data_IF_326788077676
#
_entry.id   IF_326788077676
#
_cell.length_a   1.000
_cell.length_b   1.000
_cell.length_c   1.000
_cell.angle_alpha   90.00
_cell.angle_beta   90.00
_cell.angle_gamma   90.00
#
_symmetry.space_group_name_H-M   'P 1'
#
loop_
_entity.id
_entity.type
_entity.pdbx_description
1 polymer ?
#
# COMPACT_ATOMS: atom_id res chain seq x y z
N UNK A 1 -33.92 14.94 59.31
CA UNK A 1 -33.43 14.86 60.81
C UNK A 1 -31.95 14.82 60.26
N UNK A 2 -31.18 15.49 60.72
CA UNK A 2 -29.86 15.74 60.28
C UNK A 2 -29.30 14.87 60.81
N UNK A 3 -28.27 13.66 60.71
CA UNK A 3 -27.19 13.16 61.25
C UNK A 3 -25.81 13.45 60.52
N UNK A 4 -25.17 13.91 62.05
CA UNK A 4 -24.00 14.05 62.21
C UNK A 4 -23.11 12.71 61.93
N UNK A 5 -22.58 12.75 61.01
CA UNK A 5 -20.98 11.96 60.91
C UNK A 5 -19.81 12.15 62.15
N UNK A 6 -19.78 11.47 63.01
CA UNK A 6 -18.49 11.94 63.65
C UNK A 6 -17.35 10.57 63.28
N UNK A 7 -15.68 11.25 62.65
CA UNK A 7 -14.90 10.36 61.80
C UNK A 7 -13.81 10.10 63.28
N UNK A 8 -13.85 8.59 63.29
CA UNK A 8 -12.53 8.34 64.30
C UNK A 8 -11.49 8.01 63.50
N UNK A 9 -10.42 8.24 63.52
CA UNK A 9 -8.79 8.09 62.91
C UNK A 9 -8.28 7.17 63.93
N UNK A 10 -8.06 6.00 63.34
CA UNK A 10 -6.88 5.34 64.41
C UNK A 10 -5.58 5.18 63.44
N UNK A 11 -4.88 5.44 63.87
CA UNK A 11 -3.50 5.66 63.34
C UNK A 11 -2.93 4.41 63.85
N UNK A 12 -2.11 3.02 63.00
CA UNK A 12 -1.32 2.39 63.51
C UNK A 12 0.02 2.48 62.89
N UNK A 13 1.03 2.39 63.56
CA UNK A 13 2.44 2.55 63.40
C UNK A 13 2.92 1.14 63.55
N UNK A 14 3.87 0.59 62.25
CA UNK A 14 4.33 -0.79 62.00
C UNK A 14 5.42 -0.54 62.38
N UNK A 15 6.22 -1.05 63.40
CA UNK A 15 8.13 -1.05 63.44
C UNK A 15 8.33 -1.95 62.35
N UNK A 16 9.47 -1.79 61.43
CA UNK A 16 10.41 -2.39 60.69
C UNK A 16 11.62 -2.81 61.61
N UNK A 17 11.38 -4.36 61.99
CA UNK A 17 12.96 -4.70 62.25
C UNK A 17 13.43 -5.45 61.35
N UNK A 18 14.66 -4.76 61.21
CA UNK A 18 15.99 -5.11 60.02
C UNK A 18 16.63 -6.56 60.36
N UNK A 19 16.88 -7.55 59.75
CA UNK A 19 17.96 -8.53 60.05
C UNK A 19 18.44 -9.28 58.68
N UNK A 20 19.15 -8.44 58.41
CA UNK A 20 20.34 -9.26 57.54
C UNK A 20 21.26 -10.26 57.42
N UNK A 21 21.13 -11.37 56.51
CA UNK A 21 22.69 -11.66 57.24
C UNK A 21 22.43 -12.81 55.64
N UNK A 22 23.94 -12.42 54.94
CA UNK A 22 24.36 -12.78 52.74
C UNK A 22 24.87 -14.21 53.36
N UNK A 23 25.57 -14.33 51.95
CA UNK A 23 25.36 -15.53 51.37
C UNK A 23 26.38 -16.57 51.90
N UNK A 24 25.93 -18.18 51.39
CA UNK A 24 27.06 -19.02 51.56
C UNK A 24 26.99 -19.57 50.18
N UNK A 25 28.18 -19.42 49.31
CA UNK A 25 28.39 -20.18 48.03
C UNK A 25 28.64 -21.70 48.62
N UNK A 26 28.39 -22.53 47.60
CA UNK A 26 28.77 -23.95 47.58
C UNK A 26 28.47 -24.45 45.72
N UNK A 27 29.87 -24.19 45.23
CA UNK A 27 30.26 -25.02 43.77
C UNK A 27 30.19 -25.94 44.27
N UNK A 28 29.35 -26.85 42.59
CA UNK A 28 29.63 -28.44 43.20
C UNK A 28 30.12 -28.61 41.62
N UNK A 29 31.01 -29.41 40.96
CA UNK A 29 32.09 -29.75 39.87
C UNK A 29 30.90 -31.01 39.83
N UNK A 30 31.51 -31.78 38.68
CA UNK A 30 31.52 -33.36 38.02
C UNK A 30 30.01 -33.37 37.68
N UNK A 31 29.51 -34.37 36.85
CA UNK A 31 30.27 -34.94 35.66
C UNK A 31 29.60 -35.46 34.11
N UNK A 32 30.63 -35.98 33.66
CA UNK A 32 29.93 -36.50 31.92
C UNK A 32 28.93 -37.82 32.28
N UNK A 33 28.22 -38.00 31.25
CA UNK A 33 27.97 -39.29 30.73
C UNK A 33 27.44 -39.41 29.38
N UNK A 34 27.86 -39.78 28.39
CA UNK A 34 27.15 -39.44 27.23
C UNK A 34 26.00 -40.99 26.57
N UNK A 35 24.73 -40.88 26.58
CA UNK A 35 24.74 -41.96 25.78
C UNK A 35 23.86 -41.57 24.25
N UNK A 36 24.79 -42.16 23.13
CA UNK A 36 23.78 -42.12 22.22
C UNK A 36 23.48 -43.75 21.49
N UNK A 37 21.68 -43.52 21.44
CA UNK A 37 21.15 -44.40 20.63
C UNK A 37 20.00 -44.25 20.02
N UNK A 38 19.64 -44.59 18.40
CA UNK A 38 18.25 -44.59 17.65
C UNK A 38 17.38 -44.34 17.38
N UNK A 39 16.63 -43.79 16.87
CA UNK A 39 14.98 -44.00 16.43
C UNK A 39 14.76 -43.10 15.28
N UNK A 40 14.44 -43.13 14.34
CA UNK A 40 14.02 -43.82 12.81
C UNK A 40 13.24 -43.22 12.57
N UNK A 41 12.47 -43.00 11.43
CA UNK A 41 10.99 -42.68 10.55
C UNK A 41 10.35 -40.98 10.88
N UNK A 42 10.56 -40.23 9.75
CA UNK A 42 9.74 -40.88 8.67
C UNK A 42 10.03 -39.78 7.44
N UNK A 43 10.61 -40.24 6.11
CA UNK A 43 10.75 -39.61 4.72
C UNK A 43 9.13 -40.03 4.62
N UNK A 44 9.11 -38.00 3.92
CA UNK A 44 8.02 -38.10 2.88
C UNK A 44 8.80 -37.22 1.91
N UNK A 45 8.65 -37.77 0.39
CA UNK A 45 9.18 -36.75 -1.23
C UNK A 45 7.56 -36.75 -1.38
N UNK A 46 7.50 -35.38 -1.84
CA UNK A 46 6.35 -35.58 -3.58
C UNK A 46 6.36 -33.99 -3.64
N UNK A 47 7.12 -33.47 -4.59
CA UNK A 47 6.35 -32.92 -5.95
C UNK A 47 5.32 -31.83 -5.62
N UNK A 48 5.61 -30.76 -6.55
CA UNK A 48 5.48 -30.06 -7.29
C UNK A 48 3.95 -29.69 -7.99
N UNK A 49 3.12 -28.26 -7.99
CA UNK A 49 1.93 -28.33 -8.50
C UNK A 49 2.05 -26.58 -8.24
N UNK A 50 2.51 -25.91 -9.41
CA UNK A 50 1.37 -24.47 -10.05
C UNK A 50 0.24 -23.88 -9.50
N UNK A 51 1.08 -23.04 -9.82
CA UNK A 51 -0.14 -21.68 -10.34
C UNK A 51 1.28 -20.43 -11.11
N UNK A 52 1.04 -19.86 -12.03
CA UNK A 52 -0.22 -19.30 -12.88
C UNK A 52 0.35 -18.62 -14.09
N UNK A 53 -0.27 -18.89 -15.43
CA UNK A 53 -1.37 -17.94 -15.89
C UNK A 53 -0.41 -17.25 -16.54
N UNK A 54 -0.78 -16.83 -18.44
CA UNK A 54 -0.78 -15.93 -18.52
C UNK A 54 0.39 -15.82 -19.27
N UNK A 55 0.89 -15.79 -20.40
CA UNK A 55 0.50 -15.50 -22.13
C UNK A 55 0.51 -13.64 -22.06
N UNK A 56 1.90 -13.17 -22.56
CA UNK A 56 2.15 -13.58 -24.08
C UNK A 56 1.51 -11.83 -24.70
N UNK A 57 2.28 -11.45 -25.85
CA UNK A 57 1.94 -10.13 -26.63
C UNK A 57 2.56 -9.14 -25.67
N UNK A 58 3.36 -8.08 -26.47
CA UNK A 58 3.75 -8.09 -27.55
C UNK A 58 3.12 -6.48 -27.97
N UNK A 59 3.80 -5.54 -27.66
CA UNK A 59 3.85 -4.74 -29.00
C UNK A 59 5.26 -3.98 -28.51
N UNK A 60 6.15 -3.42 -29.71
CA UNK A 60 5.46 -3.00 -31.05
C UNK A 60 5.11 -1.85 -31.29
N UNK A 61 6.39 -1.18 -31.42
CA UNK A 61 6.22 0.22 -32.31
C UNK A 61 6.06 1.35 -31.61
N UNK A 62 6.76 2.26 -31.69
CA UNK A 62 6.84 3.78 -31.33
C UNK A 62 6.81 4.65 -32.72
N UNK A 63 5.66 4.79 -33.13
CA UNK A 63 5.44 5.34 -34.26
C UNK A 63 4.62 6.96 -33.73
N UNK A 64 5.28 7.56 -34.36
CA UNK A 64 5.40 9.66 -33.72
C UNK A 64 6.31 9.90 -34.69
N UNK A 65 5.90 10.94 -35.78
CA UNK A 65 4.55 11.84 -36.34
C UNK A 65 4.66 13.24 -35.95
N UNK A 66 5.64 13.58 -37.24
CA UNK A 66 5.93 15.30 -37.36
C UNK A 66 5.32 16.03 -36.57
N UNK A 67 5.93 17.12 -35.68
CA UNK A 67 5.19 18.01 -35.64
C UNK A 67 5.81 19.44 -36.29
N UNK A 68 5.36 20.38 -36.35
CA UNK A 68 5.36 21.73 -37.13
C UNK A 68 6.67 23.05 -36.54
N UNK A 69 7.04 23.41 -37.03
CA UNK A 69 8.21 24.60 -37.13
C UNK A 69 8.39 25.04 -38.50
N UNK A 70 7.46 25.73 -39.20
CA UNK A 70 7.49 27.31 -40.21
C UNK A 70 6.63 28.14 -40.29
N UNK A 71 6.85 29.28 -39.99
CA UNK A 71 6.06 30.70 -39.38
C UNK A 71 7.40 31.33 -39.79
N UNK A 72 7.50 32.29 -41.14
CA UNK A 72 8.40 33.36 -41.31
C UNK A 72 7.66 33.37 -43.00
N UNK A 73 7.23 34.15 -43.61
CA UNK A 73 6.50 35.80 -43.31
C UNK A 73 7.47 36.87 -44.14
N UNK A 74 6.94 36.95 -45.59
CA UNK A 74 7.06 38.55 -45.81
C UNK A 74 6.21 38.27 -47.56
N UNK A 75 5.56 38.57 -47.69
CA UNK A 75 5.51 39.90 -48.40
C UNK A 75 5.82 40.38 -50.01
N UNK A 76 5.41 40.84 -50.79
CA UNK A 76 4.14 41.63 -51.07
C UNK A 76 3.67 41.35 -52.29
N UNK A 77 2.30 41.26 -52.85
CA UNK A 77 1.79 42.20 -53.25
C UNK A 77 1.15 42.26 -54.85
N UNK A 78 -0.01 43.06 -55.03
CA UNK A 78 -0.12 43.21 -56.97
C UNK A 78 -0.58 42.23 -57.56
N UNK A 79 -2.21 41.68 -57.98
CA UNK A 79 -3.38 42.37 -57.99
C UNK A 79 -3.28 43.64 -59.40
N UNK A 80 -4.56 43.31 -59.74
CA UNK A 80 -4.59 44.00 -61.11
C UNK A 80 -4.95 42.92 -61.90
N UNK A 81 -5.90 42.58 -62.99
CA UNK A 81 -7.48 43.06 -63.00
C UNK A 81 -7.61 42.87 -64.35
N UNK A 82 -8.79 42.00 -65.13
CA UNK A 82 -8.68 41.99 -66.40
C UNK A 82 -9.64 42.95 -66.98
N UNK A 83 -9.42 42.35 -68.53
CA UNK A 83 -10.60 42.62 -69.54
C UNK A 83 -10.76 43.75 -70.52
N UNK A 84 -10.90 44.32 -71.49
CA UNK A 84 -11.18 44.76 -72.46
C UNK A 84 -10.25 45.58 -73.62
N UNK A 85 -9.91 45.46 -74.89
CA UNK A 85 -11.39 45.24 -76.10
C UNK A 85 -10.78 46.46 -76.88
N UNK A 86 -10.89 45.72 -78.31
CA UNK A 86 -10.93 46.88 -79.16
C UNK A 86 -9.73 47.73 -79.85
N UNK A 87 -9.41 47.63 -81.12
CA UNK A 87 -8.23 48.75 -81.86
C UNK A 87 -7.75 48.61 -82.73
N UNK A 88 -8.20 48.36 -83.95
CA UNK A 88 -7.73 48.59 -85.39
C UNK A 88 -6.96 49.80 -85.55
N UNK A 89 -5.26 49.71 -85.70
CA UNK A 89 -4.98 50.72 -86.50
C UNK A 89 -3.86 50.25 -87.25
N UNK A 90 -4.15 50.46 -88.75
CA UNK A 90 -3.21 50.20 -89.96
C UNK A 90 -2.72 51.59 -90.04
N UNK A 91 -0.58 51.24 -90.14
CA UNK A 91 -0.16 52.34 -91.15
C UNK A 91 1.13 52.11 -91.56
N UNK A 92 2.06 52.39 -92.30
CA UNK A 92 1.84 52.11 -94.18
C UNK A 92 3.10 51.61 -94.64
N UNK A 93 2.57 51.08 -95.82
CA UNK A 93 4.03 50.14 -96.59
C UNK A 93 4.60 51.69 -97.44
N UNK A 94 5.61 51.68 -97.20
CA UNK A 94 6.53 52.19 -98.31
C UNK A 94 7.26 51.82 -99.32
N UNK A 95 7.04 52.75 -100.32
CA UNK A 95 6.98 52.27 -101.71
C UNK A 95 8.32 51.87 -102.51
N UNK A 96 8.38 50.97 -103.36
CA UNK A 96 9.47 50.49 -103.92
C UNK A 96 10.37 51.72 -104.78
N UNK A 97 11.04 51.70 -104.74
CA UNK A 97 12.26 52.59 -106.12
C UNK A 97 12.69 51.73 -107.19
N UNK A 98 11.49 51.82 -108.22
CA UNK A 98 12.40 50.75 -109.52
C UNK A 98 13.48 51.78 -110.26
N UNK A 99 14.28 51.25 -110.34
CA UNK A 99 15.35 51.30 -111.40
C UNK A 99 14.66 50.98 -112.56
N UNK A 100 14.88 52.19 -113.26
CA UNK A 100 14.94 52.05 -114.75
C UNK A 100 15.65 51.47 -115.61
N UNK A 101 17.07 50.72 -115.52
CA UNK A 101 17.95 50.34 -116.14
C UNK A 101 17.66 48.49 -116.55
N UNK A 102 16.59 48.25 -116.55
CA UNK A 102 16.07 46.89 -116.79
C UNK A 102 15.42 46.38 -117.94
N UNK A 103 15.31 47.70 -119.88
CA UNK A 103 14.93 47.17 -120.25
C UNK A 103 15.54 46.49 -121.36
N UNK A 104 15.84 45.39 -121.50
CA UNK A 104 16.51 44.33 -122.15
C UNK A 104 15.98 42.83 -122.13
N UNK A 105 14.69 42.17 -122.57
CA UNK A 105 14.15 41.20 -122.60
C UNK A 105 15.71 40.14 -122.75
N UNK A 106 16.62 39.57 -121.59
CA UNK A 106 17.33 38.50 -122.10
C UNK A 106 16.39 37.59 -121.61
N UNK A 107 15.83 36.88 -122.94
CA UNK A 107 15.96 35.30 -123.45
C UNK A 107 17.04 34.32 -122.70
N UNK A 108 17.13 34.22 -121.80
CA UNK A 108 17.74 33.00 -121.27
C UNK A 108 16.19 32.05 -121.62
N UNK A 109 16.92 30.82 -122.25
CA UNK A 109 16.49 30.00 -122.24
C UNK A 109 16.59 28.61 -121.62
N UNK A 110 16.16 28.92 -120.04
CA UNK A 110 16.14 28.19 -118.98
C UNK A 110 15.50 26.63 -119.13
N UNK A 111 16.41 26.06 -119.43
CA UNK A 111 16.43 24.35 -119.73
C UNK A 111 15.18 24.32 -119.37
N UNK A 112 14.49 23.68 -119.82
CA UNK A 112 12.98 22.98 -119.77
C UNK A 112 13.22 21.70 -118.61
N UNK A 113 14.99 20.69 -118.50
CA UNK A 113 15.17 20.26 -117.45
C UNK A 113 15.20 20.62 -115.55
N UNK A 114 15.77 22.25 -115.90
CA UNK A 114 16.10 22.93 -114.27
C UNK A 114 14.47 23.52 -114.07
N UNK A 115 13.38 23.17 -115.14
CA UNK A 115 12.49 23.87 -114.10
C UNK A 115 11.70 23.17 -113.90
N UNK A 116 11.72 21.41 -114.62
CA UNK A 116 11.01 20.54 -113.75
C UNK A 116 11.69 20.09 -112.38
N UNK A 117 13.13 20.15 -112.33
CA UNK A 117 13.78 19.88 -110.96
C UNK A 117 13.49 20.59 -110.14
N UNK A 118 13.03 22.13 -110.17
CA UNK A 118 12.51 23.47 -109.04
C UNK A 118 11.43 23.23 -108.79
N UNK A 119 9.90 22.98 -110.01
CA UNK A 119 9.15 22.69 -109.59
C UNK A 119 8.28 21.02 -108.69
N UNK A 120 9.90 19.86 -109.11
CA UNK A 120 9.94 18.91 -108.52
C UNK A 120 10.43 18.91 -106.78
N UNK A 121 11.56 19.71 -106.58
CA UNK A 121 12.02 20.50 -104.91
C UNK A 121 10.98 20.88 -104.55
N UNK A 122 9.96 22.19 -105.29
CA UNK A 122 9.11 22.66 -104.43
C UNK A 122 8.14 21.78 -104.12
N UNK A 123 7.50 21.02 -104.75
CA UNK A 123 6.33 20.12 -104.60
C UNK A 123 6.94 18.88 -103.51
N UNK A 124 8.12 18.75 -103.37
CA UNK A 124 8.86 17.88 -102.25
C UNK A 124 8.54 19.06 -101.21
N UNK A 125 9.34 20.01 -100.92
CA UNK A 125 9.21 21.41 -99.80
C UNK A 125 7.60 21.30 -99.55
N UNK A 126 6.97 21.49 -100.63
CA UNK A 126 5.33 21.31 -99.66
C UNK A 126 5.10 20.13 -99.65
N UNK A 127 5.32 19.49 -99.37
CA UNK A 127 5.11 17.70 -98.72
C UNK A 127 5.50 17.53 -97.69
N UNK A 128 6.81 18.10 -97.38
CA UNK A 128 7.35 18.37 -95.97
C UNK A 128 6.78 19.35 -95.49
N UNK A 129 6.73 20.35 -95.66
CA UNK A 129 5.73 21.33 -94.92
C UNK A 129 4.30 21.13 -94.48
N UNK A 130 3.86 20.72 -95.57
CA UNK A 130 2.77 20.07 -95.38
C UNK A 130 2.91 19.08 -93.73
N UNK A 131 3.90 18.39 -93.82
CA UNK A 131 4.57 17.15 -92.59
C UNK A 131 4.67 17.98 -91.42
N UNK A 132 4.89 19.01 -91.85
CA UNK A 132 5.71 19.99 -90.58
C UNK A 132 4.33 20.57 -90.04
N UNK A 133 3.64 20.99 -90.52
CA UNK A 133 2.33 21.51 -90.43
C UNK A 133 1.56 20.62 -89.27
N UNK A 134 1.15 19.14 -89.99
CA UNK A 134 0.86 18.82 -89.37
C UNK A 134 1.39 18.11 -87.99
N UNK A 135 2.72 17.75 -87.87
CA UNK A 135 3.32 17.84 -86.05
C UNK A 135 3.37 18.77 -85.73
N UNK A 136 3.35 20.24 -86.12
CA UNK A 136 3.00 21.17 -85.59
C UNK A 136 1.65 21.42 -84.69
N UNK A 137 0.24 21.10 -85.39
CA UNK A 137 -0.70 20.64 -85.02
C UNK A 137 -0.82 19.79 -84.01
N UNK A 138 -0.37 18.44 -84.58
CA UNK A 138 -0.09 17.08 -83.30
C UNK A 138 0.59 17.75 -82.09
N UNK A 139 1.68 18.52 -81.86
CA UNK A 139 2.59 18.83 -80.84
C UNK A 139 1.65 19.82 -80.17
N UNK A 140 0.55 21.13 -80.92
CA UNK A 140 -0.42 21.55 -80.27
C UNK A 140 -1.55 21.03 -79.86
N UNK A 141 -1.82 20.23 -80.11
CA UNK A 141 -3.19 19.37 -79.28
C UNK A 141 -2.62 18.45 -78.48
N UNK A 142 -0.82 17.73 -78.37
CA UNK A 142 -0.77 17.45 -76.77
C UNK A 142 -0.51 18.28 -76.07
N UNK A 143 0.07 19.56 -76.31
CA UNK A 143 0.08 20.59 -75.47
C UNK A 143 -1.11 20.92 -74.93
N UNK A 144 -2.28 21.07 -75.40
CA UNK A 144 -3.61 21.22 -74.86
C UNK A 144 -3.91 20.28 -74.11
N UNK A 145 -3.80 19.30 -74.30
CA UNK A 145 -3.94 17.61 -73.91
C UNK A 145 -3.38 17.99 -72.43
N UNK A 146 -2.09 17.86 -72.31
CA UNK A 146 -1.38 18.43 -71.08
C UNK A 146 -1.92 19.29 -70.21
N UNK A 147 -2.20 20.45 -70.81
CA UNK A 147 -2.84 21.32 -70.10
C UNK A 147 -4.04 21.14 -69.23
N UNK A 148 -5.10 20.55 -70.05
CA UNK A 148 -6.25 19.78 -69.82
C UNK A 148 -5.92 18.48 -68.77
N UNK A 149 -5.11 18.27 -68.54
CA UNK A 149 -4.50 17.04 -67.15
C UNK A 149 -3.77 17.75 -66.41
N UNK A 150 -3.38 18.49 -66.52
CA UNK A 150 -2.55 19.73 -65.39
C UNK A 150 -3.91 20.41 -65.04
N UNK A 151 -4.72 20.32 -65.19
CA UNK A 151 -5.59 20.97 -64.69
C UNK A 151 -6.84 20.16 -64.13
N UNK A 152 -6.99 19.26 -64.40
CA UNK A 152 -7.65 17.85 -64.25
C UNK A 152 -7.05 17.27 -63.01
N UNK A 153 -5.75 17.51 -63.05
CA UNK A 153 -4.86 16.99 -61.82
C UNK A 153 -5.26 17.63 -60.82
N UNK A 154 -4.78 19.14 -60.63
CA UNK A 154 -4.88 20.28 -60.18
C UNK A 154 -6.59 20.04 -59.37
N UNK A 155 -7.75 20.33 -59.91
CA UNK A 155 -8.22 20.44 -59.25
C UNK A 155 -9.06 18.70 -58.77
N UNK A 156 -8.60 17.38 -58.84
CA UNK A 156 -8.59 16.53 -58.47
C UNK A 156 -7.62 16.66 -57.09
N UNK A 157 -6.43 16.96 -56.94
CA UNK A 157 -5.90 16.96 -55.93
C UNK A 157 -6.37 18.14 -54.83
N UNK A 158 -6.95 19.27 -55.35
CA UNK A 158 -7.78 20.09 -54.36
C UNK A 158 -9.58 19.77 -53.53
N UNK A 159 -9.81 18.71 -54.69
CA UNK A 159 -10.95 18.10 -53.62
C UNK A 159 -10.80 16.99 -52.99
N UNK A 160 -9.24 16.26 -53.31
CA UNK A 160 -8.93 15.43 -52.20
C UNK A 160 -8.48 15.67 -51.20
N UNK A 161 -7.88 16.78 -51.05
CA UNK A 161 -7.35 17.80 -49.64
C UNK A 161 -8.61 17.93 -49.08
N UNK A 162 -9.87 18.24 -49.37
CA UNK A 162 -10.73 18.21 -48.09
C UNK A 162 -10.82 17.70 -47.00
N UNK A 163 -9.83 17.63 -46.18
CA UNK A 163 -9.54 16.44 -45.11
C UNK A 163 -11.07 16.82 -44.11
N UNK A 164 -11.59 15.55 -43.83
CA UNK A 164 -12.90 15.70 -43.20
C UNK A 164 -13.00 15.69 -41.57
N UNK A 165 -13.40 16.64 -41.17
CA UNK A 165 -13.56 17.24 -39.59
C UNK A 165 -14.27 15.95 -38.76
N UNK A 166 -14.26 15.03 -39.36
CA UNK A 166 -14.72 13.27 -38.24
C UNK A 166 -13.51 12.74 -37.45
N UNK A 167 -12.29 12.87 -37.84
CA UNK A 167 -11.58 12.50 -36.75
C UNK A 167 -11.34 13.78 -35.47
N UNK A 168 -11.48 15.03 -35.36
CA UNK A 168 -11.60 15.85 -34.53
C UNK A 168 -12.80 15.54 -33.32
N UNK A 169 -13.86 15.25 -34.22
CA UNK A 169 -15.43 14.95 -33.35
C UNK A 169 -14.83 13.60 -32.81
N UNK A 170 -14.62 12.53 -33.21
CA UNK A 170 -14.79 11.59 -32.73
C UNK A 170 -13.66 11.51 -31.42
N UNK A 171 -12.41 12.54 -31.58
CA UNK A 171 -11.20 12.78 -30.55
C UNK A 171 -12.15 13.33 -29.70
N UNK A 172 -12.73 15.10 -29.60
CA UNK A 172 -13.66 15.30 -28.84
C UNK A 172 -14.33 14.27 -27.93
N UNK A 173 -15.32 13.36 -29.20
CA UNK A 173 -15.73 12.32 -28.29
C UNK A 173 -15.47 11.48 -27.09
N UNK A 174 -14.18 11.00 -27.59
CA UNK A 174 -12.91 10.06 -26.54
C UNK A 174 -13.25 11.15 -25.52
N UNK A 175 -12.33 12.45 -25.69
CA UNK A 175 -12.01 13.20 -25.15
C UNK A 175 -13.11 13.36 -23.40
N UNK A 176 -14.32 13.19 -24.10
CA UNK A 176 -15.45 13.76 -23.06
C UNK A 176 -15.78 12.31 -22.25
N UNK A 177 -15.31 11.48 -23.19
CA UNK A 177 -15.99 9.69 -22.20
C UNK A 177 -14.60 9.63 -21.38
N UNK A 178 -13.33 10.01 -21.83
CA UNK A 178 -12.25 9.96 -20.63
C UNK A 178 -13.00 10.45 -19.78
N UNK A 179 -12.59 12.06 -19.82
CA UNK A 179 -13.79 13.11 -18.74
C UNK A 179 -14.70 12.34 -18.13
N UNK A 180 -15.50 11.82 -18.60
CA UNK A 180 -16.63 10.94 -17.97
C UNK A 180 -16.16 9.86 -16.67
N UNK A 181 -15.66 9.10 -17.65
CA UNK A 181 -14.73 7.70 -16.13
C UNK A 181 -13.73 8.49 -15.58
N UNK A 182 -12.92 9.25 -15.78
CA UNK A 182 -12.50 10.09 -14.71
C UNK A 182 -13.02 10.69 -13.45
N UNK A 183 -14.52 11.26 -13.96
CA UNK A 183 -15.11 11.68 -13.43
C UNK A 183 -15.90 11.07 -12.26
N UNK A 184 -16.58 9.76 -12.68
CA UNK A 184 -16.91 8.53 -11.93
C UNK A 184 -15.64 7.62 -11.56
N UNK A 185 -14.34 7.74 -11.86
CA UNK A 185 -13.92 7.42 -10.71
C UNK A 185 -13.27 7.79 -9.48
N UNK A 186 -13.22 9.15 -9.67
CA UNK A 186 -12.76 10.30 -8.75
C UNK A 186 -14.26 9.93 -7.12
N UNK A 187 -15.57 10.02 -8.32
CA UNK A 187 -16.74 9.54 -7.73
C UNK A 187 -16.66 8.45 -6.68
N UNK A 188 -16.47 6.97 -7.14
CA UNK A 188 -16.40 5.83 -6.52
C UNK A 188 -14.95 5.97 -5.63
N UNK A 189 -14.12 6.66 -5.67
CA UNK A 189 -13.18 7.05 -4.82
C UNK A 189 -13.62 7.32 -3.72
N UNK A 190 -14.17 8.62 -3.61
CA UNK A 190 -15.12 9.35 -2.53
C UNK A 190 -16.32 8.59 -1.70
N UNK A 191 -16.83 7.46 -2.84
CA UNK A 191 -18.02 6.84 -2.11
C UNK A 191 -17.11 5.77 -1.16
N UNK A 192 -16.11 5.17 -1.77
CA UNK A 192 -15.30 4.39 -1.40
C UNK A 192 -14.54 4.32 0.25
N UNK A 193 -14.33 5.91 0.21
CA UNK A 193 -13.92 6.77 1.50
C UNK A 193 -14.80 6.81 2.63
N UNK A 194 -16.34 7.06 2.03
CA UNK A 194 -17.27 7.45 2.77
C UNK A 194 -17.98 5.78 3.60
N UNK A 195 -17.75 4.87 2.67
CA UNK A 195 -18.18 3.63 3.00
C UNK A 195 -16.99 3.16 4.29
N UNK A 196 -15.43 3.14 3.73
CA UNK A 196 -14.72 2.75 5.07
C UNK A 196 -14.81 3.52 5.90
N UNK A 197 -15.24 5.25 5.99
CA UNK A 197 -15.53 6.39 6.88
C UNK A 197 -17.11 5.58 8.16
N UNK A 198 -18.09 5.03 7.17
CA UNK A 198 -19.09 4.56 7.90
C UNK A 198 -18.85 3.19 8.33
N UNK A 199 -18.52 2.38 8.24
CA UNK A 199 -17.83 1.06 8.89
C UNK A 199 -16.82 1.04 9.89
N UNK A 200 -15.95 1.89 9.88
CA UNK A 200 -15.14 2.40 10.60
C UNK A 200 -16.73 3.16 12.33
N UNK A 201 -17.27 3.63 12.18
CA UNK A 201 -18.24 4.28 12.71
C UNK A 201 -18.96 3.47 13.24
N UNK A 202 -19.31 2.38 12.79
CA UNK A 202 -20.07 0.77 12.98
C UNK A 202 -19.99 0.28 14.08
N UNK A 203 -18.31 0.26 13.69
CA UNK A 203 -17.58 -0.92 14.29
C UNK A 203 -17.34 -0.14 15.57
N UNK A 204 -16.97 1.37 15.32
CA UNK A 204 -16.21 1.89 17.05
C UNK A 204 -17.81 1.48 17.59
N UNK A 205 -18.83 2.24 17.23
CA UNK A 205 -20.27 1.91 17.88
C UNK A 205 -20.38 0.41 18.60
N UNK A 206 -20.31 -0.31 18.03
CA UNK A 206 -20.38 -1.84 18.27
C UNK A 206 -19.26 -2.22 19.57
N UNK A 207 -18.38 -1.94 19.22
CA UNK A 207 -17.12 -2.01 20.92
C UNK A 207 -17.50 -1.34 21.61
N UNK A 208 -18.09 -0.26 21.69
CA UNK A 208 -18.56 0.50 22.75
C UNK A 208 -19.79 -0.20 23.22
N UNK A 209 -20.83 -0.79 22.49
CA UNK A 209 -21.60 -1.70 23.12
C UNK A 209 -21.64 -2.78 23.84
N UNK A 210 -20.49 -3.04 23.12
CA UNK A 210 -19.35 -4.91 23.51
C UNK A 210 -18.54 -4.20 24.51
N UNK A 211 -18.72 -3.14 25.09
CA UNK A 211 -17.61 -2.59 26.24
C UNK A 211 -18.96 -2.63 27.50
N UNK A 212 -20.21 -1.81 27.05
CA UNK A 212 -21.07 -1.61 27.48
C UNK A 212 -22.07 -2.85 28.22
N UNK A 213 -22.09 -3.58 27.28
CA UNK A 213 -22.21 -5.06 28.10
C UNK A 213 -21.73 -5.92 28.67
N UNK A 214 -20.56 -5.58 28.52
CA UNK A 214 -19.17 -6.53 29.58
C UNK A 214 -19.15 -5.42 31.10
N UNK A 215 -19.36 -4.23 31.03
CA UNK A 215 -19.11 -2.79 32.21
C UNK A 215 -20.98 -3.75 33.13
N UNK A 216 -21.99 -3.65 32.14
CA UNK A 216 -22.82 -3.98 32.70
C UNK A 216 -22.98 -5.52 33.32
N UNK A 217 -22.78 -6.05 33.14
CA UNK A 217 -22.55 -7.89 33.43
C UNK A 217 -21.64 -7.94 34.71
N UNK A 218 -20.38 -7.13 34.72
CA UNK A 218 -19.24 -6.47 35.93
C UNK A 218 -20.09 -6.03 37.21
N UNK A 219 -20.75 -4.78 37.00
CA UNK A 219 -21.92 -4.13 38.04
C UNK A 219 -22.89 -5.60 38.29
N UNK A 220 -23.85 -6.25 37.43
CA UNK A 220 -24.54 -7.15 37.79
C UNK A 220 -24.25 -7.90 38.63
N UNK A 221 -23.11 -9.02 38.54
CA UNK A 221 -21.82 -9.73 39.09
C UNK A 221 -21.81 -9.26 40.51
N UNK A 222 -21.12 -7.70 40.96
CA UNK A 222 -20.63 -7.03 42.03
C UNK A 222 -22.56 -7.26 42.73
N UNK A 223 -23.27 -6.72 42.05
CA UNK A 223 -24.50 -6.65 42.72
C UNK A 223 -25.44 -8.37 43.22
N UNK A 224 -24.91 -9.28 42.48
CA UNK A 224 -25.40 -10.53 43.07
C UNK A 224 -24.41 -11.10 43.94
N UNK A 225 -22.91 -10.51 44.32
CA UNK A 225 -22.64 -11.01 45.01
C UNK A 225 -22.90 -9.92 46.47
N UNK A 226 -23.25 -8.69 46.76
CA UNK A 226 -23.33 -7.94 47.14
C UNK A 226 -25.07 -8.25 48.64
N UNK A 227 -25.59 -8.89 47.12
CA UNK A 227 -27.00 -9.65 47.40
C UNK A 227 -26.77 -10.55 48.84
N UNK A 228 -25.66 -11.78 47.90
CA UNK A 228 -25.20 -12.85 49.22
C UNK A 228 -24.83 -11.99 49.80
N UNK A 229 -24.15 -11.29 49.87
CA UNK A 229 -23.11 -10.72 51.53
C UNK A 229 -24.57 -10.23 52.58
N UNK A 230 -25.56 -8.99 51.86
CA UNK A 230 -26.41 -8.92 52.91
C UNK A 230 -27.30 -9.99 52.96
N UNK A 231 -27.89 -10.99 52.09
CA UNK A 231 -28.62 -12.45 53.22
C UNK A 231 -27.12 -13.03 53.72
N UNK A 232 -26.21 -13.25 53.86
CA UNK A 232 -25.27 -13.57 55.05
C UNK A 232 -25.37 -12.93 56.02
N UNK A 233 -24.96 -11.44 56.28
CA UNK A 233 -25.27 -11.01 57.37
C UNK A 233 -26.32 -10.75 58.02
N UNK A 234 -27.82 -11.11 56.98
CA UNK A 234 -28.91 -10.94 57.45
C UNK A 234 -29.40 -11.94 58.50
N UNK A 235 -28.74 -13.01 58.12
CA UNK A 235 -28.83 -14.41 58.66
C UNK A 235 -28.05 -14.49 60.40
N UNK A 236 -26.86 -14.13 59.82
CA UNK A 236 -26.25 -13.89 61.17
C UNK A 236 -26.57 -13.07 62.07
N UNK A 237 -27.45 -11.53 61.63
CA UNK A 237 -28.52 -11.10 62.46
C UNK A 237 -29.36 -11.71 63.56
N UNK A 238 -30.50 -12.44 62.42
CA UNK A 238 -31.08 -13.27 62.98
C UNK A 238 -30.47 -14.27 64.24
N UNK A 239 -29.94 -15.10 64.23
CA UNK A 239 -29.31 -16.00 64.95
C UNK A 239 -28.37 -15.48 65.94
N UNK A 240 -27.89 -13.96 65.95
CA UNK A 240 -27.86 -13.45 67.24
C UNK A 240 -29.05 -12.81 68.12
N UNK A 241 -30.02 -12.12 67.24
CA UNK A 241 -30.81 -11.84 67.76
C UNK A 241 -31.88 -13.08 68.70
N UNK A 242 -31.86 -14.34 68.06
CA UNK A 242 -31.97 -15.57 68.61
C UNK A 242 -31.36 -15.76 69.70
N UNK A 243 -30.41 -15.51 69.79
CA UNK A 243 -29.26 -15.83 70.90
C UNK A 243 -29.62 -14.44 72.31
N UNK A 244 -30.04 -13.44 71.87
CA UNK A 244 -30.20 -12.35 72.44
C UNK A 244 -31.53 -12.79 73.34
N UNK A 245 -32.90 -13.13 72.49
CA UNK A 245 -33.54 -13.77 73.42
C UNK A 245 -33.56 -15.07 73.89
N UNK A 246 -33.10 -16.14 73.84
CA UNK A 246 -32.78 -16.99 74.54
C UNK A 246 -31.71 -16.72 75.84
N UNK A 247 -30.86 -16.04 75.42
CA UNK A 247 -30.63 -15.28 76.74
C UNK A 247 -31.43 -14.34 77.80
N UNK A 248 -32.23 -13.59 77.33
CA UNK A 248 -32.91 -13.04 78.05
C UNK A 248 -33.88 -14.14 79.18
N UNK A 249 -34.75 -14.77 78.27
CA UNK A 249 -35.36 -16.03 78.85
C UNK A 249 -34.45 -17.26 80.47
N UNK A 250 -33.44 -17.02 79.57
CA UNK A 250 -32.63 -18.02 80.80
C UNK A 250 -32.47 -16.64 82.06
N UNK A 251 -32.12 -15.11 81.60
CA UNK A 251 -32.31 -14.18 83.05
C UNK A 251 -33.75 -14.53 83.66
N UNK A 252 -35.03 -14.30 82.74
CA UNK A 252 -36.00 -13.85 83.33
C UNK A 252 -36.54 -15.31 83.88
N UNK A 253 -35.48 -17.04 83.45
CA UNK A 253 -36.01 -17.86 84.44
C UNK A 253 -35.12 -17.90 85.87
N UNK A 254 -33.86 -17.15 85.60
CA UNK A 254 -33.32 -17.65 87.10
C UNK A 254 -33.34 -16.56 88.05
N UNK A 255 -34.21 -15.07 87.52
CA UNK A 255 -35.02 -14.07 88.44
C UNK A 255 -35.99 -14.68 89.00
N UNK A 256 -37.10 -15.58 88.41
CA UNK A 256 -38.43 -15.72 88.57
C UNK A 256 -38.03 -17.28 89.95
N UNK A 257 -36.38 -18.13 89.71
CA UNK A 257 -36.41 -19.01 90.58
C UNK A 257 -35.70 -17.91 91.78
N UNK A 258 -35.34 -17.11 91.66
CA UNK A 258 -34.29 -16.92 93.11
C UNK A 258 -35.54 -15.91 93.85
N UNK A 259 -36.53 -15.35 92.77
CA UNK A 259 -37.82 -14.99 93.54
C UNK A 259 -38.87 -15.84 94.41
N UNK A 260 -38.69 -17.24 93.59
CA UNK A 260 -39.12 -18.67 94.20
C UNK A 260 -38.86 -18.89 95.65
N UNK A 261 -37.35 -19.27 95.43
CA UNK A 261 -36.32 -19.20 96.55
C UNK A 261 -36.74 -18.23 97.75
N UNK A 262 -36.36 -16.90 97.45
CA UNK A 262 -36.62 -15.92 98.54
C UNK A 262 -38.15 -15.89 99.51
N UNK A 263 -39.10 -16.48 98.58
CA UNK A 263 -40.25 -16.44 98.96
C UNK A 263 -40.54 -18.06 99.58
N UNK A 264 -39.84 -19.01 99.34
CA UNK A 264 -39.75 -19.85 100.13
C UNK A 264 -39.01 -20.25 101.02
N UNK A 265 -37.85 -19.26 101.17
CA UNK A 265 -36.97 -18.96 102.39
C UNK A 265 -37.64 -17.53 103.86
N UNK A 266 -38.68 -17.38 103.15
CA UNK A 266 -39.51 -16.59 103.57
C UNK A 266 -40.30 -17.30 104.65
N UNK A 267 -41.13 -18.20 103.98
CA UNK A 267 -42.06 -19.51 104.12
C UNK A 267 -41.50 -20.44 105.48
N UNK A 268 -40.30 -20.80 105.58
CA UNK A 268 -39.17 -21.36 106.11
C UNK A 268 -39.36 -20.17 107.46
N UNK A 269 -38.43 -19.38 107.44
CA UNK A 269 -38.45 -18.26 108.47
C UNK A 269 -39.60 -18.50 109.24
N UNK A 270 -41.03 -18.19 108.39
CA UNK A 270 -41.92 -18.34 109.37
C UNK A 270 -42.25 -19.69 110.01
N UNK A 271 -42.33 -20.70 109.30
CA UNK A 271 -42.40 -21.93 109.79
C UNK A 271 -41.34 -22.22 110.70
N UNK A 272 -40.38 -21.99 110.82
CA UNK A 272 -39.41 -22.08 112.16
C UNK A 272 -39.54 -21.39 112.84
N UNK A 273 -40.03 -20.52 113.00
CA UNK A 273 -40.71 -19.28 113.86
C UNK A 273 -41.28 -20.57 114.58
N UNK A 274 -42.20 -21.58 114.69
CA UNK A 274 -43.05 -22.68 115.35
C UNK A 274 -41.98 -23.71 115.96
N UNK A 275 -41.24 -23.00 116.90
CA UNK A 275 -40.28 -24.59 117.91
C UNK A 275 -41.70 -25.13 118.04
N UNK A 276 -41.68 -26.91 117.21
CA UNK A 276 -42.44 -28.41 117.81
C UNK A 276 -41.56 -28.68 118.68
N UNK A 277 -41.25 -28.97 119.94
CA UNK A 277 -41.50 -29.75 120.59
C UNK A 277 -41.79 -30.94 120.82
N UNK A 278 -41.22 -32.02 119.71
CA UNK A 278 -41.19 -33.09 119.23
C UNK A 278 -41.32 -34.37 119.88
N UNK A 279 -42.06 -34.26 121.02
CA UNK A 279 -42.09 -35.71 122.23
C UNK A 279 -42.48 -36.88 121.51
N UNK A 280 -41.41 -37.54 121.41
CA UNK A 280 -40.93 -39.02 121.17
C UNK A 280 -42.23 -40.21 121.41
N UNK A 281 -42.54 -40.99 121.55
CA UNK A 281 -43.18 -42.15 121.63
C UNK A 281 -44.28 -43.03 121.07
N UNK A 282 -43.59 -43.66 119.78
CA UNK A 282 -44.39 -44.78 119.03
C UNK A 282 -42.99 -45.45 119.76
N UNK A 283 -43.52 -47.30 120.16
CA UNK A 283 -42.79 -48.56 120.01
C UNK A 283 -42.53 -48.69 118.06
N UNK A 284 -41.41 -47.87 118.22
CA UNK A 284 -40.72 -48.24 116.92
C UNK A 284 -39.48 -49.18 116.94
N UNK A 285 -39.65 -50.42 116.27
CA UNK A 285 -39.29 -51.34 116.47
C UNK A 285 -37.80 -51.09 116.07
N UNK A 286 -36.64 -50.91 116.70
CA UNK A 286 -35.53 -50.25 116.81
C UNK A 286 -34.73 -50.69 116.02
N UNK A 287 -34.98 -52.50 115.81
CA UNK A 287 -34.05 -53.68 115.33
C UNK A 287 -34.61 -53.27 113.94
N UNK A 288 -35.48 -53.51 113.40
CA UNK A 288 -36.02 -53.10 112.02
C UNK A 288 -35.74 -51.98 111.11
N UNK A 289 -35.57 -50.85 111.81
CA UNK A 289 -35.03 -49.41 111.32
C UNK A 289 -33.88 -49.35 111.36
N UNK A 290 -33.13 -49.95 111.96
CA UNK A 290 -31.65 -49.41 112.34
C UNK A 290 -31.05 -50.46 111.49
N UNK A 291 -31.71 -51.54 110.52
CA UNK A 291 -31.71 -52.51 109.66
C UNK A 291 -32.14 -51.90 108.63
N UNK A 292 -32.93 -51.36 108.00
CA UNK A 292 -33.74 -50.05 107.49
C UNK A 292 -32.28 -48.97 106.98
N UNK A 293 -31.98 -48.77 107.85
CA UNK A 293 -31.36 -47.48 107.67
C UNK A 293 -29.52 -47.87 107.35
N UNK A 294 -29.23 -49.14 108.12
CA UNK A 294 -27.88 -49.78 107.66
C UNK A 294 -27.88 -49.98 105.89
N UNK A 295 -29.43 -50.53 105.86
CA UNK A 295 -29.32 -50.78 104.05
C UNK A 295 -29.46 -49.71 103.49
N UNK A 296 -30.12 -48.52 103.58
CA UNK A 296 -29.93 -47.14 102.94
C UNK A 296 -29.03 -46.41 102.96
N UNK A 297 -28.11 -46.63 104.08
CA UNK A 297 -26.68 -46.18 104.11
C UNK A 297 -26.03 -46.99 102.98
N UNK A 298 -26.25 -48.49 102.76
CA UNK A 298 -25.03 -49.32 102.07
C UNK A 298 -25.69 -48.89 100.72
N UNK A 299 -26.51 -48.32 100.44
CA UNK A 299 -27.26 -48.18 98.82
C UNK A 299 -26.89 -47.05 98.58
N UNK A 300 -26.87 -46.06 99.51
CA UNK A 300 -26.22 -45.04 99.21
C UNK A 300 -24.43 -44.79 99.14
N UNK A 301 -23.98 -45.30 99.51
CA UNK A 301 -22.57 -45.98 99.69
C UNK A 301 -21.94 -46.30 98.37
N UNK A 302 -23.14 -47.88 97.80
CA UNK A 302 -23.11 -47.86 96.64
C UNK A 302 -23.39 -47.08 95.58
N UNK A 303 -24.64 -46.58 95.48
CA UNK A 303 -24.88 -45.79 94.56
C UNK A 303 -23.24 -44.79 94.10
N UNK A 304 -23.27 -43.65 95.42
CA UNK A 304 -22.25 -42.99 95.40
C UNK A 304 -20.88 -43.27 94.60
N UNK A 305 -20.61 -44.48 95.04
CA UNK A 305 -18.96 -45.41 94.54
C UNK A 305 -19.69 -45.62 92.78
N UNK A 306 -20.64 -45.97 92.53
CA UNK A 306 -21.00 -46.08 91.02
C UNK A 306 -21.64 -44.80 90.48
N UNK A 307 -21.71 -43.96 91.14
CA UNK A 307 -21.64 -42.74 90.41
C UNK A 307 -20.40 -41.99 90.30
N UNK A 308 -19.72 -41.89 91.31
CA UNK A 308 -18.36 -41.77 90.82
C UNK A 308 -17.36 -42.54 89.73
N UNK A 309 -17.35 -44.00 89.99
CA UNK A 309 -16.83 -44.86 89.35
C UNK A 309 -17.39 -44.38 87.34
N UNK A 310 -18.63 -44.35 87.19
CA UNK A 310 -19.71 -43.84 85.85
C UNK A 310 -18.86 -42.63 85.81
N UNK A 311 -18.63 -41.36 86.86
CA UNK A 311 -18.13 -40.22 86.43
C UNK A 311 -16.49 -40.42 85.81
N UNK A 312 -15.82 -41.20 86.91
CA UNK A 312 -14.72 -41.29 86.23
C UNK A 312 -14.38 -41.72 84.84
N UNK A 313 -15.38 -42.89 84.26
CA UNK A 313 -15.09 -43.45 82.78
C UNK A 313 -15.86 -42.39 81.94
N UNK A 314 -16.92 -41.89 82.18
CA UNK A 314 -17.35 -40.46 81.45
C UNK A 314 -16.14 -39.86 81.11
N UNK A 315 -15.38 -38.80 82.10
CA UNK A 315 -14.48 -38.57 82.12
C UNK A 315 -12.92 -38.75 81.30
N UNK A 316 -12.98 -40.18 81.16
CA UNK A 316 -11.60 -41.03 80.64
C UNK A 316 -12.27 -40.80 79.21
N UNK A 317 -13.59 -41.03 78.66
CA UNK A 317 -14.12 -41.60 77.28
C UNK A 317 -14.27 -40.13 76.54
N UNK A 318 -14.42 -38.84 77.44
CA UNK A 318 -14.48 -37.78 76.92
C UNK A 318 -13.14 -37.18 76.50
N UNK A 319 -12.30 -37.56 77.48
CA UNK A 319 -10.32 -37.02 77.15
C UNK A 319 -9.83 -38.41 75.98
N UNK A 320 -10.40 -39.39 75.96
CA UNK A 320 -10.29 -40.39 75.30
C UNK A 320 -10.71 -39.76 73.70
N UNK A 321 -12.12 -39.67 73.42
CA UNK A 321 -12.89 -39.14 72.51
C UNK A 321 -11.90 -38.11 71.90
N UNK A 322 -11.65 -36.54 72.67
CA UNK A 322 -11.49 -35.46 72.50
C UNK A 322 -9.43 -35.44 71.85
N UNK A 323 -8.79 -36.48 72.54
CA UNK A 323 -7.56 -36.89 71.93
C UNK A 323 -7.52 -37.56 70.76
N UNK A 324 -8.35 -38.30 70.38
CA UNK A 324 -8.77 -38.99 68.96
C UNK A 324 -9.11 -37.66 68.14
N UNK A 325 -9.60 -36.70 68.07
CA UNK A 325 -10.56 -35.94 67.52
C UNK A 325 -9.06 -34.61 67.15
N UNK A 326 -8.54 -34.47 68.11
CA UNK A 326 -7.20 -33.51 67.96
C UNK A 326 -6.29 -34.38 66.87
N UNK A 327 -6.13 -35.68 66.76
CA UNK A 327 -5.02 -36.33 66.56
C UNK A 327 -5.51 -36.90 64.90
N UNK A 328 -6.99 -36.97 64.62
CA UNK A 328 -7.23 -36.50 63.47
C UNK A 328 -7.45 -35.83 62.56
N UNK A 329 -7.70 -34.21 63.27
CA UNK A 329 -7.71 -32.78 62.79
C UNK A 329 -6.04 -32.47 62.73
N UNK A 330 -5.42 -32.98 63.35
CA UNK A 330 -4.08 -33.00 63.44
C UNK A 330 -3.29 -33.42 61.36
N UNK A 331 -3.65 -34.76 61.83
CA UNK A 331 -3.53 -35.17 60.38
C UNK A 331 -4.35 -34.76 59.00
N UNK A 332 -5.47 -33.88 59.48
CA UNK A 332 -6.14 -33.85 58.20
C UNK A 332 -5.60 -32.24 58.02
N UNK A 333 -5.04 -31.59 58.62
CA UNK A 333 -4.39 -30.31 58.60
C UNK A 333 -3.00 -30.43 58.21
N UNK A 334 -2.19 -31.71 58.35
CA UNK A 334 -1.09 -32.33 57.70
C UNK A 334 -1.43 -32.29 56.56
N UNK A 335 -2.46 -33.27 56.18
CA UNK A 335 -2.96 -33.65 54.63
C UNK A 335 -2.69 -32.35 53.61
N UNK A 336 -3.73 -31.13 54.01
CA UNK A 336 -4.26 -30.27 53.76
C UNK A 336 -2.94 -29.53 53.43
N UNK A 337 -2.18 -29.34 54.16
CA UNK A 337 -0.51 -29.05 54.14
C UNK A 337 0.43 -29.27 53.03
N UNK A 338 -0.08 -30.44 52.67
CA UNK A 338 1.32 -31.64 51.97
C UNK A 338 0.46 -31.25 50.33
N UNK A 339 -0.79 -31.20 50.49
CA UNK A 339 -1.72 -31.37 49.17
C UNK A 339 -1.56 -29.25 48.52
N UNK A 340 -1.67 -28.38 49.45
CA UNK A 340 -1.05 -26.89 49.35
C UNK A 340 0.48 -27.09 48.69
N UNK A 341 1.38 -28.00 49.52
CA UNK A 341 2.82 -27.97 49.21
C UNK A 341 2.85 -28.84 47.51
N UNK A 342 1.93 -29.42 47.02
CA UNK A 342 1.86 -30.32 45.92
C UNK A 342 1.56 -29.21 44.65
N UNK A 343 0.06 -28.15 45.09
CA UNK A 343 -0.50 -26.98 44.21
C UNK A 343 0.55 -26.23 43.83
N UNK A 344 1.38 -25.37 45.25
CA UNK A 344 2.42 -24.82 44.75
C UNK A 344 3.72 -25.25 44.21
N UNK A 345 4.35 -26.33 44.00
CA UNK A 345 5.34 -26.81 43.14
C UNK A 345 4.86 -27.09 41.40
N UNK A 346 3.18 -27.55 41.51
CA UNK A 346 2.97 -27.52 40.28
C UNK A 346 2.51 -25.70 39.60
N UNK A 347 2.08 -25.26 40.19
CA UNK A 347 2.13 -23.23 40.11
C UNK A 347 3.55 -23.18 40.00
N UNK A 348 4.35 -23.36 40.52
CA UNK A 348 5.96 -22.98 40.33
C UNK A 348 6.56 -23.38 38.74
N UNK A 349 6.36 -24.32 38.71
CA UNK A 349 6.73 -25.49 37.17
C UNK A 349 5.61 -24.48 36.36
N UNK A 350 4.86 -24.21 36.36
CA UNK A 350 3.75 -23.90 35.23
C UNK A 350 4.21 -22.00 35.63
N UNK A 351 4.79 -21.66 35.98
CA UNK A 351 5.41 -20.29 35.74
C UNK A 351 6.72 -20.14 35.43
N UNK A 352 7.81 -21.34 35.74
CA UNK A 352 9.27 -21.89 35.24
C UNK A 352 8.52 -22.13 33.31
N UNK A 353 7.39 -22.83 33.07
CA UNK A 353 7.14 -23.15 32.07
C UNK A 353 6.42 -22.13 30.45
N UNK A 354 5.68 -21.04 31.91
CA UNK A 354 5.45 -20.16 30.86
C UNK A 354 6.70 -18.93 30.72
N UNK A 355 7.74 -18.84 31.63
CA UNK A 355 8.94 -18.01 31.81
C UNK A 355 9.98 -18.74 30.59
N UNK A 356 10.26 -19.88 30.21
CA UNK A 356 10.78 -20.24 29.44
C UNK A 356 10.29 -19.99 27.69
N UNK A 357 8.90 -20.45 27.96
CA UNK A 357 8.23 -20.21 26.49
C UNK A 357 8.14 -18.14 26.06
N UNK A 358 8.11 -17.41 27.27
CA UNK A 358 7.93 -16.05 26.72
C UNK A 358 9.71 -15.48 26.79
N UNK A 359 10.66 -16.50 27.12
CA UNK A 359 12.22 -16.57 26.76
C UNK A 359 12.54 -16.87 25.14
N UNK A 360 11.44 -17.80 24.91
CA UNK A 360 11.44 -18.40 23.46
C UNK A 360 11.17 -17.52 22.59
N UNK A 361 10.04 -17.24 22.92
CA UNK A 361 9.38 -15.76 21.94
C UNK A 361 9.90 -14.90 22.14
N UNK A 362 10.49 -14.06 22.86
CA UNK A 362 11.32 -13.06 22.96
C UNK A 362 12.35 -13.54 21.45
N UNK A 363 13.01 -14.18 21.97
CA UNK A 363 14.24 -14.72 21.18
C UNK A 363 13.74 -14.68 20.02
N UNK A 364 12.70 -15.15 19.40
CA UNK A 364 12.00 -14.98 18.16
C UNK A 364 11.67 -14.23 17.33
N UNK A 365 11.39 -13.15 18.16
CA UNK A 365 11.04 -11.73 17.79
C UNK A 365 11.86 -11.01 17.85
N UNK A 366 13.21 -11.22 18.40
CA UNK A 366 14.79 -10.74 18.29
C UNK A 366 15.37 -11.37 16.61
N UNK A 367 15.02 -12.29 16.79
CA UNK A 367 16.09 -12.78 15.46
C UNK A 367 14.80 -12.36 14.07
N UNK A 368 13.62 -12.52 14.41
CA UNK A 368 12.91 -11.61 13.26
C UNK A 368 13.23 -10.45 12.97
N UNK A 369 13.30 -9.72 13.80
CA UNK A 369 13.87 -8.65 14.03
C UNK A 369 14.95 -8.05 13.41
N UNK A 370 15.97 -8.80 13.47
CA UNK A 370 17.10 -8.65 13.51
C UNK A 370 17.18 -8.81 11.74
N UNK A 371 16.84 -10.17 11.56
CA UNK A 371 16.51 -10.63 10.09
C UNK A 371 15.72 -9.63 8.95
N UNK A 372 14.78 -8.79 9.43
CA UNK A 372 13.84 -7.61 8.85
C UNK A 372 15.23 -6.61 8.83
N UNK A 373 15.45 -6.20 9.52
CA UNK A 373 16.46 -5.24 9.70
C UNK A 373 17.53 -5.34 8.78
N UNK A 374 18.57 -6.17 8.84
CA UNK A 374 19.03 -6.90 7.54
C UNK A 374 18.93 -7.13 5.99
N UNK A 375 17.29 -7.34 6.16
CA UNK A 375 16.73 -7.37 4.56
C UNK A 375 16.46 -5.87 4.44
N UNK A 376 16.06 -4.87 4.99
CA UNK A 376 16.21 -3.39 5.25
C UNK A 376 17.39 -2.91 4.29
N UNK A 377 18.27 -2.90 5.13
CA UNK A 377 19.87 -2.97 4.68
C UNK A 377 20.17 -3.19 3.12
N UNK A 378 19.99 -4.18 3.26
CA UNK A 378 20.08 -4.68 1.78
C UNK A 378 19.47 -4.36 0.73
N UNK A 379 18.45 -4.23 1.42
CA UNK A 379 17.45 -3.50 -0.29
C UNK A 379 17.76 -1.63 0.00
N UNK A 380 18.19 -1.06 0.90
CA UNK A 380 18.87 0.08 1.05
C UNK A 380 20.12 0.48 0.17
N UNK A 381 21.20 -0.67 0.49
CA UNK A 381 22.43 -1.04 -0.32
C UNK A 381 22.07 -0.94 -2.19
N UNK A 382 21.32 -1.47 -2.15
CA UNK A 382 20.53 -2.32 -3.71
C UNK A 382 20.18 -0.58 -4.07
N UNK A 383 19.05 -0.10 -3.49
CA UNK A 383 19.01 1.43 -3.91
C UNK A 383 19.58 2.55 -4.15
N UNK A 384 20.76 2.37 -3.69
CA UNK A 384 22.19 3.40 -3.84
C UNK A 384 22.75 2.54 -4.59
N UNK A 385 23.22 1.64 -5.39
CA UNK A 385 24.08 1.15 -6.40
C UNK A 385 22.93 1.26 -7.54
N UNK A 386 21.79 1.30 -7.52
CA UNK A 386 21.02 2.02 -8.58
C UNK A 386 21.00 2.84 -8.76
N UNK A 387 20.74 3.96 -7.89
CA UNK A 387 21.29 5.27 -8.06
C UNK A 387 22.28 5.47 -8.27
N UNK A 388 23.38 5.37 -8.15
CA UNK A 388 25.24 5.35 -8.85
C UNK A 388 25.37 4.66 -10.08
N UNK A 389 24.37 3.81 -10.41
CA UNK A 389 24.84 3.37 -11.98
C UNK A 389 23.46 4.37 -12.92
N UNK A 390 22.85 4.81 -12.30
CA UNK A 390 21.38 5.58 -12.97
C UNK A 390 22.58 7.01 -12.93
N UNK A 391 23.28 7.23 -12.10
CA UNK A 391 24.46 8.88 -12.13
C UNK A 391 25.42 8.93 -12.99
N UNK A 392 25.78 7.42 -13.28
CA UNK A 392 27.16 6.94 -14.21
C UNK A 392 26.70 6.90 -15.65
N UNK A 393 25.29 6.40 -16.16
CA UNK A 393 24.68 6.73 -17.29
C UNK A 393 24.18 7.83 -17.37
N UNK A 394 23.52 8.60 -16.67
CA UNK A 394 23.72 10.17 -16.87
C UNK A 394 24.62 10.68 -17.09
N UNK A 395 25.99 10.40 -16.86
CA UNK A 395 27.51 11.54 -17.13
C UNK A 395 27.86 10.67 -18.77
N UNK A 396 27.36 9.29 -18.67
CA UNK A 396 27.92 8.82 -19.85
C UNK A 396 27.16 9.69 -20.97
N UNK A 397 25.82 9.42 -20.52
CA UNK A 397 24.71 10.19 -22.01
C UNK A 397 25.51 11.52 -21.98
N UNK A 398 25.94 12.31 -20.92
CA UNK A 398 26.17 14.01 -21.01
C UNK A 398 27.67 13.94 -22.20
N UNK A 399 28.45 12.92 -21.38
CA UNK A 399 29.36 13.29 -22.24
C UNK A 399 29.32 12.69 -23.80
N UNK A 400 28.36 11.58 -24.58
CA UNK A 400 28.25 10.98 -25.85
C UNK A 400 27.50 12.39 -26.55
N UNK A 401 27.15 13.23 -25.72
CA UNK A 401 26.23 14.69 -26.21
C UNK A 401 27.07 15.10 -26.55
N UNK A 402 28.67 15.21 -25.97
CA UNK A 402 29.77 16.19 -26.48
C UNK A 402 30.37 16.03 -27.48
N UNK A 403 30.60 14.75 -27.21
CA UNK A 403 31.47 13.25 -28.59
C UNK A 403 30.76 14.41 -29.95
N UNK A 404 29.47 14.06 -30.03
CA UNK A 404 28.42 14.24 -30.94
C UNK A 404 28.19 15.52 -31.29
N UNK A 405 28.51 16.59 -30.34
CA UNK A 405 28.65 17.95 -30.57
C UNK A 405 29.82 18.44 -31.42
N UNK A 406 31.23 18.12 -31.01
CA UNK A 406 32.10 18.24 -31.39
C UNK A 406 32.36 16.94 -32.96
N UNK A 407 31.89 16.13 -33.43
CA UNK A 407 31.71 15.44 -34.17
C UNK A 407 31.46 16.46 -35.32
N UNK A 408 30.15 17.01 -34.77
CA UNK A 408 29.10 17.80 -35.64
C UNK A 408 29.78 19.02 -36.40
N UNK A 409 30.37 19.83 -34.92
CA UNK A 409 31.38 21.25 -35.33
C UNK A 409 32.61 20.58 -36.48
N UNK A 410 33.11 19.37 -36.39
CA UNK A 410 34.06 18.85 -37.49
C UNK A 410 33.53 18.78 -38.67
N UNK A 411 32.44 17.87 -38.71
CA UNK A 411 31.64 17.91 -40.25
C UNK A 411 31.34 19.70 -40.80
N UNK A 412 31.00 19.69 -40.19
CA UNK A 412 30.83 21.54 -40.51
C UNK A 412 31.47 22.23 -41.09
N UNK A 413 33.10 21.85 -40.36
CA UNK A 413 34.34 22.41 -40.54
C UNK A 413 34.66 22.14 -41.98
N UNK A 414 34.09 20.68 -42.34
CA UNK A 414 34.77 19.95 -43.18
C UNK A 414 33.38 19.85 -44.56
N UNK A 415 32.22 20.55 -44.43
CA UNK A 415 31.64 20.74 -45.19
C UNK A 415 32.19 22.04 -45.93
N UNK A 416 32.70 22.65 -45.15
CA UNK A 416 33.21 24.43 -45.38
C UNK A 416 34.74 24.48 -46.23
N UNK A 417 35.58 23.12 -46.37
CA UNK A 417 36.49 22.85 -47.28
C UNK A 417 36.07 22.44 -48.01
N UNK A 418 34.94 20.96 -48.08
CA UNK A 418 34.57 20.72 -49.38
C UNK A 418 33.83 21.68 -50.53
N UNK A 419 33.06 22.64 -49.96
CA UNK A 419 32.34 24.00 -50.30
C UNK A 419 33.56 24.89 -51.06
N UNK A 420 34.48 25.32 -50.27
CA UNK A 420 35.86 25.54 -50.42
C UNK A 420 36.62 25.50 -51.77
N UNK A 421 36.89 24.44 -51.80
CA UNK A 421 37.89 23.36 -53.03
C UNK A 421 36.74 23.08 -53.80
N UNK A 422 35.42 22.95 -53.86
CA UNK A 422 34.51 23.26 -55.32
C UNK A 422 34.78 24.23 -55.93
N UNK A 423 34.47 25.69 -55.08
CA UNK A 423 34.85 26.76 -55.85
C UNK A 423 35.87 27.02 -56.25
N UNK A 424 36.60 26.54 -56.03
CA UNK A 424 38.52 26.64 -56.40
C UNK A 424 38.25 25.80 -57.85
N UNK A 425 37.94 24.64 -57.57
CA UNK A 425 37.31 24.14 -58.87
C UNK A 425 36.78 24.93 -60.17
N UNK A 426 35.98 25.24 -59.56
CA UNK A 426 34.78 26.25 -60.61
C UNK A 426 35.67 27.28 -61.12
N UNK A 427 36.41 27.78 -60.36
CA UNK A 427 37.32 28.98 -61.02
C UNK A 427 38.03 28.52 -61.49
N UNK A 428 38.52 27.25 -61.61
CA UNK A 428 39.39 26.99 -62.72
C UNK A 428 39.19 26.10 -63.75
N UNK A 429 38.05 25.41 -63.84
CA UNK A 429 37.21 25.55 -65.24
C UNK A 429 36.48 26.64 -65.99
N UNK A 430 36.18 27.09 -64.96
CA UNK A 430 36.10 29.43 -65.70
C UNK A 430 37.44 29.49 -66.43
N UNK A 431 38.17 29.56 -66.30
CA UNK A 431 39.84 29.82 -66.36
C UNK A 431 40.14 28.93 -67.54
N UNK A 432 39.82 27.15 -67.62
CA UNK A 432 39.78 26.79 -68.65
C UNK A 432 39.13 27.00 -69.96
N UNK A 433 37.67 27.19 -69.49
CA UNK A 433 36.90 27.43 -70.19
C UNK A 433 37.41 29.46 -71.02
N UNK A 434 37.61 30.02 -70.33
CA UNK A 434 38.50 31.26 -70.96
C UNK A 434 39.71 31.47 -71.78
N UNK A 435 39.89 29.77 -71.39
CA UNK A 435 41.30 29.55 -72.23
C UNK A 435 41.01 28.64 -73.46
N UNK A 436 39.81 27.94 -73.86
CA UNK A 436 39.60 27.43 -74.80
C UNK A 436 38.71 28.77 -75.58
N UNK A 437 38.44 29.84 -75.10
CA UNK A 437 37.25 30.65 -75.86
C UNK A 437 39.15 31.45 -76.21
N UNK A 438 39.85 31.62 -75.65
CA UNK A 438 41.40 32.56 -76.06
C UNK A 438 42.13 31.70 -77.28
N UNK A 439 41.82 30.32 -77.22
CA UNK A 439 42.70 29.75 -77.85
C UNK A 439 42.30 29.88 -79.77
N UNK A 440 40.98 30.19 -79.56
CA UNK A 440 40.23 30.14 -80.80
C UNK A 440 39.98 31.60 -81.47
N UNK A 441 40.82 33.13 -80.59
CA UNK A 441 40.23 34.08 -81.22
C UNK A 441 41.54 34.79 -82.06
N UNK A 442 42.99 34.15 -82.16
CA UNK A 442 44.65 34.69 -82.40
C UNK A 442 43.87 33.66 -83.51
N UNK A 443 43.38 32.29 -84.10
CA UNK A 443 43.06 31.54 -85.29
C UNK A 443 42.07 32.16 -85.99
N UNK A 444 41.31 33.10 -85.50
CA UNK A 444 40.08 33.90 -86.81
C UNK A 444 40.72 35.07 -86.81
N UNK A 445 41.49 35.73 -86.00
CA UNK A 445 42.45 37.31 -86.60
C UNK A 445 43.56 37.12 -87.42
N UNK A 446 43.93 35.89 -87.49
CA UNK A 446 45.02 35.50 -88.47
C UNK A 446 44.48 34.88 -90.12
N UNK A 447 43.19 34.63 -89.76
CA UNK A 447 42.88 34.31 -91.10
C UNK A 447 41.85 35.71 -91.85
N UNK A 448 41.77 36.50 -91.01
CA UNK A 448 41.05 38.33 -91.57
C UNK A 448 42.33 38.70 -91.84
N UNK A 449 43.85 39.14 -90.99
CA UNK A 449 44.82 39.35 -91.68
C UNK A 449 45.65 38.60 -93.36
N UNK A 450 45.27 37.16 -93.31
CA UNK A 450 45.40 36.49 -94.47
C UNK A 450 44.66 37.12 -95.83
N UNK A 451 43.39 36.91 -95.54
CA UNK A 451 42.23 37.90 -96.25
C UNK A 451 42.44 39.56 -96.76
N UNK A 452 43.02 39.73 -95.77
CA UNK A 452 43.29 41.46 -95.98
C UNK A 452 44.68 41.36 -96.92
N UNK A 453 45.79 40.87 -96.15
CA UNK A 453 47.06 40.65 -97.50
C UNK A 453 46.54 40.28 -98.18
N UNK A 454 45.83 39.38 -99.33
CA UNK A 454 45.63 39.04 -100.23
C UNK A 454 45.08 40.29 -101.13
N UNK A 455 44.08 40.55 -100.50
CA UNK A 455 43.37 41.50 -101.25
C UNK A 455 44.37 43.14 -101.76
N UNK A 456 45.14 43.31 -100.38
CA UNK A 456 45.77 44.39 -100.90
C UNK A 456 46.90 43.84 -101.90
N UNK A 457 47.51 42.89 -102.48
CA UNK A 457 48.26 42.65 -103.46
C UNK A 457 47.71 41.99 -104.71
N UNK A 458 46.49 42.13 -104.56
CA UNK A 458 45.44 41.69 -105.76
C UNK A 458 45.00 43.00 -106.38
N UNK A 459 45.37 44.07 -105.79
CA UNK A 459 44.53 45.47 -106.15
C UNK A 459 46.23 46.83 -106.79
N UNK A 460 47.19 45.90 -106.89
CA UNK A 460 48.52 46.41 -107.61
C UNK A 460 49.02 45.53 -108.71
N UNK A 461 48.39 45.81 -109.55
CA UNK A 461 48.45 45.57 -111.35
C UNK A 461 47.90 46.84 -112.34
#
# INVERSE_FOLDING_TARGET
MSFKSSSYSISSKSGSVGGGFGPTVRKSFSSQSAYAAPGAGTRMSSMTMRSSGGGGYGYGGMGGGMSSGYSFGSGSSSGFGGSYGGGFVQAPITAVTVNQSLLTPLNVDIDPTIQSVRTQEKEQIKSLNNRFASFIDKVRFLEQQNKMLETKWSLLQDQTTTRSNIDAMFEAYIANLRRQLDGLGNEKIKLEGELKNMQGLVEDFKNKYEDEINKRAGVENEFVLLKKDVDGAYMTKVELEAKVDALQDEINFLRAIYEAELRELQGQIKDTSVIVEMDNSRNLDMDAIVAEVRAQYEDIANRSRAEAENWYKAKYEEMQSSAGQYGEDLRSTKAEIAELNRMISRLQNEIEAIKTQRANLEAQIAEAEERGERAVKDAKLRIRDLEDALQRAKQDMARQVREYQELMNVKLALDIEIATYRKLLEGEESSLGYLKLQSHRPLLLCRLFQQQRLIVLLTSV
#
